data_IF_119355525191
#
_entry.id   IF_119355525191
#
_cell.length_a   1.000
_cell.length_b   1.000
_cell.length_c   1.000
_cell.angle_alpha   90.00
_cell.angle_beta   90.00
_cell.angle_gamma   90.00
#
_symmetry.space_group_name_H-M   'P 1'
#
loop_
_entity.id
_entity.type
_entity.pdbx_description
1 polymer ?
#
# COMPACT_ATOMS: atom_id res chain seq x y z
N UNK A 1 23.03 3.50 -8.54
CA UNK A 1 22.11 2.69 -8.11
C UNK A 1 20.95 2.42 -9.03
N UNK A 2 20.63 1.78 -9.76
CA UNK A 2 19.56 1.91 -10.89
C UNK A 2 18.29 1.71 -10.20
N UNK A 3 17.32 2.43 -10.63
CA UNK A 3 16.21 2.11 -9.56
C UNK A 3 15.49 0.71 -9.78
N UNK A 4 15.26 0.08 -8.35
CA UNK A 4 14.19 -1.26 -9.03
C UNK A 4 12.89 -1.17 -9.67
N UNK A 5 13.02 -1.36 -10.88
CA UNK A 5 11.60 -1.43 -11.49
C UNK A 5 10.15 -2.24 -11.08
N UNK A 6 10.85 -3.31 -10.19
CA UNK A 6 9.91 -4.57 -10.17
C UNK A 6 10.15 -5.10 -9.23
N UNK A 7 9.54 -6.01 -8.64
CA UNK A 7 10.44 -7.02 -7.20
C UNK A 7 11.13 -7.78 -7.70
N UNK A 8 11.13 -8.28 -9.42
CA UNK A 8 11.93 -8.95 -9.85
C UNK A 8 13.55 -8.60 -10.01
N UNK A 9 13.85 -7.19 -9.44
CA UNK A 9 14.76 -6.30 -9.50
C UNK A 9 15.64 -6.18 -8.12
N UNK A 10 14.92 -6.93 -7.38
CA UNK A 10 15.11 -6.40 -5.54
C UNK A 10 15.90 -7.48 -5.30
N UNK A 11 17.21 -8.09 -5.80
CA UNK A 11 17.73 -9.00 -5.86
C UNK A 11 19.27 -8.51 -5.42
N UNK A 12 19.98 -8.92 -4.26
CA UNK A 12 21.57 -8.43 -3.86
C UNK A 12 22.04 -9.52 -4.75
N UNK A 13 23.71 -8.95 -4.90
CA UNK A 13 24.77 -9.80 -5.51
C UNK A 13 24.90 -11.38 -5.07
N UNK A 14 24.02 -11.46 -4.05
CA UNK A 14 24.17 -13.14 -3.46
C UNK A 14 22.84 -13.95 -4.50
N UNK A 15 22.25 -13.12 -4.89
CA UNK A 15 21.01 -13.92 -5.51
C UNK A 15 19.64 -14.02 -4.68
N UNK A 16 19.91 -13.52 -3.22
CA UNK A 16 18.61 -13.12 -2.52
C UNK A 16 17.69 -12.29 -3.05
N UNK A 17 16.49 -12.65 -2.61
CA UNK A 17 15.25 -11.32 -2.72
C UNK A 17 15.52 -10.41 -1.39
N UNK A 18 15.86 -9.06 -1.34
CA UNK A 18 15.65 -7.72 -0.74
C UNK A 18 14.40 -6.81 -0.76
N UNK A 19 13.44 -6.49 0.36
CA UNK A 19 12.57 -6.01 -0.08
C UNK A 19 12.67 -4.52 -0.09
N UNK A 20 12.98 -3.92 -1.31
CA UNK A 20 13.38 -2.22 -0.72
C UNK A 20 11.95 -2.14 0.15
N UNK A 21 12.56 -1.14 1.22
CA UNK A 21 11.14 -0.46 2.38
C UNK A 21 10.57 0.82 1.68
N UNK A 22 9.32 0.86 2.11
CA UNK A 22 8.47 2.07 1.77
C UNK A 22 8.73 3.45 2.55
N UNK A 23 8.50 4.19 1.55
CA UNK A 23 9.36 5.59 1.97
C UNK A 23 7.77 7.28 2.12
N UNK A 24 7.14 6.63 1.76
CA UNK A 24 6.18 7.81 2.25
C UNK A 24 6.03 7.36 3.56
N UNK A 25 5.36 7.95 4.79
CA UNK A 25 5.66 7.04 6.30
C UNK A 25 4.75 8.09 6.89
N UNK A 26 4.20 9.14 6.19
CA UNK A 26 3.11 10.25 7.20
C UNK A 26 2.08 9.60 8.15
N UNK A 27 1.43 10.32 8.71
CA UNK A 27 0.44 9.58 9.51
C UNK A 27 -0.97 10.89 9.60
N UNK A 28 -1.79 10.28 9.63
CA UNK A 28 -3.17 10.66 9.87
C UNK A 28 -3.31 10.87 11.71
N UNK A 29 -3.78 11.89 11.93
CA UNK A 29 -3.96 11.97 13.24
C UNK A 29 -5.45 12.55 13.80
N UNK A 30 -6.08 12.29 15.13
CA UNK A 30 -7.10 12.69 15.51
C UNK A 30 -7.19 14.25 15.53
N UNK A 31 -5.82 14.80 15.61
CA UNK A 31 -5.79 16.27 15.72
C UNK A 31 -6.58 16.84 14.67
N UNK A 32 -7.06 17.58 15.17
CA UNK A 32 -7.67 18.79 13.73
C UNK A 32 -6.89 19.39 12.91
N UNK A 33 -5.36 20.04 14.10
CA UNK A 33 -4.86 20.92 13.54
C UNK A 33 -3.37 20.07 12.80
N UNK A 34 -3.27 18.69 12.70
CA UNK A 34 -2.54 18.21 11.94
C UNK A 34 -2.47 18.51 10.38
N UNK A 35 -1.16 18.42 9.92
CA UNK A 35 -0.89 18.18 8.48
C UNK A 35 -2.37 17.19 8.03
N UNK A 36 -2.17 16.17 8.21
CA UNK A 36 -3.32 14.66 7.72
C UNK A 36 -4.24 14.71 8.92
N UNK A 37 -5.38 15.73 9.11
CA UNK A 37 -6.32 15.42 10.12
C UNK A 37 -7.76 14.35 9.73
N UNK A 38 -7.72 13.22 10.57
CA UNK A 38 -8.67 12.74 10.39
C UNK A 38 -10.13 13.07 9.99
N UNK A 39 -10.51 12.97 8.93
CA UNK A 39 -11.69 14.04 8.11
C UNK A 39 -12.27 13.10 7.32
N UNK A 40 -13.80 12.37 7.70
CA UNK A 40 -14.45 11.81 6.33
C UNK A 40 -14.33 12.59 5.13
N UNK A 41 -14.30 11.76 4.35
CA UNK A 41 -14.62 12.21 2.93
C UNK A 41 -13.13 13.09 1.98
N UNK A 42 -12.07 13.35 3.12
CA UNK A 42 -10.48 13.57 2.42
C UNK A 42 -9.75 12.64 1.80
N UNK A 43 -9.76 11.22 2.15
CA UNK A 43 -8.61 10.02 2.01
C UNK A 43 -9.14 9.38 0.96
N UNK A 44 -8.13 8.36 0.48
CA UNK A 44 -9.07 7.30 -0.59
C UNK A 44 -8.13 6.37 -0.07
N UNK A 45 -8.06 5.03 -0.64
CA UNK A 45 -7.17 4.32 -0.52
C UNK A 45 -6.91 3.56 -1.81
N UNK A 46 -6.20 3.81 -2.52
CA UNK A 46 -5.46 3.31 -4.02
C UNK A 46 -4.83 1.48 -3.56
N UNK A 47 -5.46 0.33 -3.86
CA UNK A 47 -5.55 -0.84 -3.70
C UNK A 47 -5.24 -1.84 -5.07
N UNK A 48 -4.57 -3.22 -4.74
CA UNK A 48 -5.19 -4.18 -5.94
C UNK A 48 -5.48 -5.23 -5.09
N UNK A 49 -6.70 -5.65 -5.62
CA UNK A 49 -6.73 -6.93 -5.15
C UNK A 49 -5.79 -8.00 -4.82
N UNK A 50 -4.95 -8.10 -6.07
CA UNK A 50 -3.64 -9.17 -5.90
C UNK A 50 -2.81 -8.82 -5.14
N UNK A 51 -2.98 -7.91 -4.26
CA UNK A 51 -1.47 -7.18 -3.33
C UNK A 51 -2.25 -7.48 -1.97
N UNK A 52 -1.48 -8.76 -0.95
CA UNK A 52 -1.81 -9.09 0.33
C UNK A 52 -1.50 -7.70 1.29
N UNK A 53 -0.58 -7.05 0.95
CA UNK A 53 -0.29 -5.55 1.89
C UNK A 53 -1.79 -4.73 1.49
N UNK A 54 -2.18 -4.66 0.23
CA UNK A 54 -3.58 -3.90 -0.10
C UNK A 54 -4.40 -4.74 0.58
N UNK A 55 -4.28 -5.71 0.60
CA UNK A 55 -5.94 -5.85 1.16
C UNK A 55 -5.96 -6.30 2.36
N UNK A 56 -4.98 -5.93 3.27
CA UNK A 56 -4.89 -6.02 4.97
C UNK A 56 -5.51 -4.78 4.99
N UNK A 57 -4.58 -3.64 4.45
CA UNK A 57 -5.91 -2.31 4.48
C UNK A 57 -6.96 -2.20 4.24
N UNK A 58 -7.77 -2.78 2.76
CA UNK A 58 -8.79 -2.75 2.99
C UNK A 58 -9.28 -4.16 3.78
N UNK A 59 -8.90 -4.77 4.47
CA UNK A 59 -9.54 -5.63 5.90
C UNK A 59 -10.45 -4.51 6.90
N UNK A 60 -8.97 -4.42 7.21
CA UNK A 60 -9.19 -3.20 7.95
C UNK A 60 -10.08 -1.89 8.02
N UNK A 61 -10.55 -1.27 7.00
CA UNK A 61 -10.95 -0.39 6.30
C UNK A 61 -12.91 -0.89 6.25
N UNK A 62 -13.13 -1.67 5.75
CA UNK A 62 -14.31 -2.59 5.93
C UNK A 62 -14.32 -2.78 7.52
N UNK A 63 -13.84 -3.60 8.84
CA UNK A 63 -13.97 -3.87 9.52
C UNK A 63 -13.95 -3.36 10.70
N UNK A 64 -13.47 -1.82 10.24
CA UNK A 64 -13.67 -0.83 11.52
C UNK A 64 -15.06 -0.01 10.92
N UNK A 65 -15.73 -0.40 9.56
CA UNK A 65 -17.00 0.58 9.13
C UNK A 65 -16.40 1.71 8.81
N UNK A 66 -15.23 2.01 7.55
CA UNK A 66 -15.00 3.09 7.56
C UNK A 66 -15.08 3.63 5.85
N UNK A 67 -15.28 2.41 5.37
CA UNK A 67 -15.48 2.72 3.65
C UNK A 67 -17.25 3.49 3.21
N UNK A 68 -17.37 4.31 4.05
CA UNK A 68 -18.08 5.17 3.83
C UNK A 68 -17.39 6.54 4.11
N UNK A 69 -16.30 6.85 4.91
CA UNK A 69 -15.72 8.08 5.00
C UNK A 69 -14.57 7.70 3.89
N UNK A 70 -13.24 6.60 3.83
CA UNK A 70 -12.41 6.30 2.80
C UNK A 70 -12.64 5.74 1.88
N UNK A 71 -12.44 6.41 0.82
CA UNK A 71 -13.35 5.93 -0.37
C UNK A 71 -11.77 4.55 -0.89
N UNK A 72 -12.25 3.64 -1.37
CA UNK A 72 -11.15 3.23 -2.54
C UNK A 72 -11.45 2.66 -3.98
N UNK A 73 -10.33 2.55 -4.60
CA UNK A 73 -10.12 1.81 -5.66
C UNK A 73 -9.08 0.98 -6.30
N UNK A 74 -9.60 -0.08 -6.86
CA UNK A 74 -8.75 -1.16 -7.23
C UNK A 74 -8.13 -1.39 -8.83
N UNK A 75 -6.60 -0.97 -8.85
CA UNK A 75 -6.05 -0.83 -9.82
C UNK A 75 -6.40 -2.37 -10.55
N UNK A 76 -5.84 -2.91 -12.03
CA UNK A 76 -6.31 -3.89 -12.48
C UNK A 76 -4.92 -5.43 -11.79
N UNK A 77 -5.28 -6.75 -11.70
CA UNK A 77 -4.70 -7.59 -11.11
C UNK A 77 -3.42 -7.78 -11.86
N UNK A 78 -2.82 -7.20 -13.03
CA UNK A 78 -1.67 -7.75 -13.88
C UNK A 78 -1.07 -6.50 -13.79
N UNK A 79 0.14 -6.61 -13.67
CA UNK A 79 1.15 -5.68 -14.11
C UNK A 79 1.46 -5.48 -15.60
N UNK A 80 1.36 -4.21 -16.18
CA UNK A 80 1.48 -3.77 -17.41
C UNK A 80 2.52 -2.49 -17.62
N UNK A 81 2.96 -2.29 -18.39
CA UNK A 81 3.61 -1.22 -18.80
C UNK A 81 3.34 0.29 -18.30
N UNK A 82 3.73 1.24 -17.66
CA UNK A 82 3.09 2.05 -17.32
C UNK A 82 3.58 3.56 -17.55
N UNK A 83 4.45 3.67 -18.60
CA UNK A 83 4.83 4.56 -19.87
C UNK A 83 5.31 3.90 -20.83
N UNK A 84 5.30 4.47 -22.12
CA UNK A 84 5.91 4.06 -23.38
C UNK A 84 7.26 4.70 -24.08
N UNK A 85 6.97 5.55 -22.58
CA UNK A 85 8.82 5.80 -23.16
C UNK A 85 9.70 5.17 -22.50
N UNK A 86 9.48 4.31 -21.39
CA UNK A 86 10.39 3.31 -20.94
C UNK A 86 9.71 1.80 -20.92
N UNK A 87 10.55 0.72 -19.96
CA UNK A 87 9.91 -0.26 -19.68
C UNK A 87 9.63 -0.65 -18.08
N UNK A 88 9.41 0.08 -17.68
CA UNK A 88 9.06 0.19 -16.44
C UNK A 88 7.59 -0.82 -16.45
N UNK A 89 7.01 -1.96 -15.78
CA UNK A 89 6.21 -2.21 -15.56
C UNK A 89 5.18 -2.42 -14.29
N UNK A 90 4.50 -2.04 -13.75
CA UNK A 90 3.67 -2.02 -12.44
C UNK A 90 1.98 -1.47 -12.54
N UNK A 91 1.43 -1.46 -11.69
CA UNK A 91 -0.27 -1.33 -11.18
C UNK A 91 -0.10 -0.53 -12.52
N UNK A 92 -1.38 -1.11 -13.49
CA UNK A 92 -2.34 0.11 -14.15
C UNK A 92 -3.76 0.34 -13.71
N UNK A 93 -4.32 1.59 -14.28
CA UNK A 93 -5.93 1.42 -14.33
C UNK A 93 -6.90 1.26 -15.19
N UNK A 94 -7.92 0.50 -15.27
CA UNK A 94 -8.58 0.37 -16.58
C UNK A 94 -8.94 1.94 -17.02
N UNK A 95 -8.56 1.78 -18.37
CA UNK A 95 -9.02 3.08 -19.16
C UNK A 95 -10.93 3.74 -18.92
N UNK A 96 -11.33 2.19 -18.56
CA UNK A 96 -13.01 2.84 -18.59
C UNK A 96 -13.67 1.78 -17.16
N UNK A 97 -14.42 2.22 -16.65
CA UNK A 97 -15.10 1.23 -15.76
C UNK A 97 -15.74 0.14 -16.75
N UNK A 98 -15.53 -0.93 -15.56
CA UNK A 98 -15.78 -2.71 -16.67
C UNK A 98 -14.90 -3.02 -17.36
N UNK A 99 -14.19 -2.34 -17.98
CA UNK A 99 -12.66 -3.40 -18.73
C UNK A 99 -12.49 -4.32 -18.19
N UNK A 100 -11.85 -3.71 -17.25
CA UNK A 100 -11.52 -4.90 -15.93
C UNK A 100 -12.50 -5.54 -14.61
N UNK A 101 -13.25 -6.76 -14.24
CA UNK A 101 -13.89 -6.96 -13.37
C UNK A 101 -13.40 -6.59 -12.08
N UNK A 102 -13.92 -5.67 -11.68
CA UNK A 102 -13.01 -5.23 -9.86
C UNK A 102 -12.67 -4.48 -10.03
N UNK A 103 -11.44 -3.90 -11.04
CA UNK A 103 -10.64 -2.58 -11.35
C UNK A 103 -11.35 -1.29 -11.59
N UNK A 104 -11.21 -0.31 -10.90
CA UNK A 104 -11.81 1.20 -11.70
C UNK A 104 -10.51 2.47 -12.10
N UNK A 105 -10.94 2.70 -12.74
CA UNK A 105 -10.03 3.94 -13.56
C UNK A 105 -9.93 4.76 -12.32
N UNK A 106 -8.63 5.59 -12.24
CA UNK A 106 -8.33 6.69 -11.32
C UNK A 106 -9.41 7.54 -11.08
N UNK A 107 -10.49 8.38 -10.21
CA UNK A 107 -11.30 8.80 -10.19
C UNK A 107 -11.03 10.04 -9.40
N UNK A 108 -9.94 10.64 -9.27
CA UNK A 108 -9.68 12.23 -9.14
C UNK A 108 -8.00 12.69 -9.78
N UNK A 109 -7.36 12.25 -10.42
CA UNK A 109 -6.24 12.86 -10.57
C UNK A 109 -5.91 12.25 -12.60
N UNK A 110 -6.44 11.73 -12.83
CA UNK A 110 -6.36 11.18 -14.64
C UNK A 110 -5.31 10.27 -14.41
N UNK A 111 -4.83 10.21 -13.45
CA UNK A 111 -3.50 8.70 -13.66
C UNK A 111 -4.07 7.58 -14.26
N UNK A 112 -3.10 7.32 -14.95
CA UNK A 112 -3.07 5.99 -15.93
C UNK A 112 -2.48 4.47 -15.19
N UNK A 113 -1.18 5.05 -14.00
CA UNK A 113 -1.01 4.38 -13.10
C UNK A 113 -0.98 4.50 -12.51
N UNK A 114 -0.30 3.50 -11.26
CA UNK A 114 -0.01 4.22 -9.11
C UNK A 114 1.52 4.83 -9.47
N UNK A 115 1.83 4.47 -10.57
CA UNK A 115 3.38 5.51 -10.76
C UNK A 115 2.91 7.21 -11.51
N UNK A 116 1.85 7.14 -11.59
CA UNK A 116 1.55 8.41 -11.71
C UNK A 116 1.22 9.43 -10.22
N UNK A 117 0.83 8.13 -9.71
CA UNK A 117 0.51 8.85 -8.72
C UNK A 117 1.43 9.32 -7.76
N UNK A 118 2.23 8.31 -7.36
CA UNK A 118 3.91 8.79 -6.66
C UNK A 118 4.53 10.44 -7.42
N UNK A 119 4.39 10.24 -8.55
CA UNK A 119 5.17 11.32 -9.50
C UNK A 119 4.22 12.66 -8.89
N UNK A 120 3.00 12.46 -8.80
CA UNK A 120 2.13 13.75 -8.76
C UNK A 120 2.35 14.00 -7.11
N UNK A 121 2.44 13.32 -6.19
CA UNK A 121 3.21 13.29 -4.71
C UNK A 121 4.41 13.92 -4.53
N UNK A 122 5.13 13.13 -5.37
CA UNK A 122 7.15 14.14 -5.36
C UNK A 122 7.13 13.73 -7.09
N UNK A 123 8.00 14.99 -7.82
CA UNK A 123 8.86 14.71 -9.19
C UNK A 123 10.28 14.31 -8.77
N UNK A 124 10.53 14.21 -7.27
CA UNK A 124 12.01 13.54 -7.31
C UNK A 124 12.01 12.01 -6.66
N UNK A 125 10.61 11.37 -6.37
CA UNK A 125 10.39 9.84 -6.28
C UNK A 125 11.12 9.16 -7.25
N UNK A 126 12.48 8.25 -6.06
CA UNK A 126 13.11 7.32 -6.93
C UNK A 126 12.81 6.30 -6.51
N UNK A 127 12.13 5.36 -5.79
CA UNK A 127 11.30 4.15 -4.78
C UNK A 127 10.32 3.87 -6.40
N UNK A 128 10.10 2.41 -5.32
CA UNK A 128 9.30 1.72 -6.01
C UNK A 128 8.03 1.99 -6.17
N UNK A 129 6.98 2.31 -6.66
CA UNK A 129 5.90 2.54 -6.96
C UNK A 129 4.87 1.21 -6.19
N UNK A 130 4.22 1.29 -5.16
CA UNK A 130 3.41 -0.08 -4.51
C UNK A 130 1.90 0.54 -4.14
N UNK A 131 1.21 -0.74 -4.04
CA UNK A 131 0.08 -0.40 -3.78
C UNK A 131 0.05 -1.14 -2.18
N UNK A 132 -0.53 -1.10 -0.80
CA UNK A 132 -1.44 0.29 -1.00
C UNK A 132 -0.43 1.46 -0.93
N UNK A 133 -2.03 2.43 -1.30
CA UNK A 133 -1.44 4.06 -0.97
C UNK A 133 -2.16 4.90 -0.47
N UNK A 134 -1.91 5.40 0.69
CA UNK A 134 -3.16 6.00 1.66
C UNK A 134 -2.76 7.54 0.79
N UNK A 135 -3.97 7.87 -0.01
CA UNK A 135 -3.74 9.48 -0.68
C UNK A 135 -4.87 10.38 -0.13
N UNK A 136 -4.16 11.64 -0.01
CA UNK A 136 -4.99 12.98 0.56
C UNK A 136 -5.34 13.77 -0.75
N UNK A 137 -6.60 12.94 -1.48
CA UNK A 137 -7.36 14.08 -2.04
C UNK A 137 -7.23 16.06 -2.30
N UNK A 138 -6.88 16.51 -0.45
CA UNK A 138 -7.11 17.64 -1.03
C UNK A 138 -5.46 18.31 -0.91
N UNK A 139 -4.45 17.19 -0.57
CA UNK A 139 -3.26 17.89 -0.62
C UNK A 139 -2.60 17.22 -1.92
N UNK A 140 -3.39 16.49 -2.78
CA UNK A 140 -3.12 15.56 -3.85
C UNK A 140 -1.49 15.01 -3.52
N UNK A 141 -1.65 14.14 -2.74
CA UNK A 141 -0.46 13.77 -1.79
C UNK A 141 -0.49 12.10 -1.89
N UNK A 142 0.46 11.34 -1.48
CA UNK A 142 0.48 9.95 -1.03
C UNK A 142 0.90 10.28 0.32
N UNK A 143 0.06 10.16 1.80
CA UNK A 143 0.09 10.39 3.19
C UNK A 143 1.24 9.00 3.61
N UNK A 144 1.12 7.88 2.99
CA UNK A 144 1.53 6.58 3.48
C UNK A 144 1.36 5.39 2.50
N UNK A 145 2.43 4.87 2.21
CA UNK A 145 2.76 3.57 1.25
C UNK A 145 2.95 2.30 2.44
N UNK A 146 2.98 2.57 3.66
CA UNK A 146 3.26 1.40 4.34
C UNK A 146 1.91 0.83 5.10
N UNK A 147 1.38 -0.40 4.93
CA UNK A 147 0.20 -1.31 4.74
C UNK A 147 0.50 -1.28 6.29
N UNK A 148 1.59 -1.83 6.96
CA UNK A 148 1.31 -1.75 8.35
C UNK A 148 1.20 -0.91 9.27
N UNK A 149 1.53 0.26 8.70
CA UNK A 149 1.11 1.49 9.58
C UNK A 149 -0.16 2.37 9.02
N UNK A 150 -0.71 1.89 7.81
CA UNK A 150 -2.19 2.62 7.68
C UNK A 150 -2.99 1.93 8.27
N UNK A 151 -3.07 0.40 8.51
CA UNK A 151 -3.45 -0.75 9.19
C UNK A 151 -3.78 0.19 11.04
N UNK A 152 -2.65 0.87 11.56
CA UNK A 152 -2.74 1.00 12.80
C UNK A 152 -3.40 2.48 12.66
N UNK A 153 -3.26 3.60 11.81
CA UNK A 153 -4.19 4.73 11.71
C UNK A 153 -5.73 4.60 11.75
N UNK A 154 -5.68 3.23 10.20
CA UNK A 154 -6.91 2.99 10.42
C UNK A 154 -7.88 2.53 11.48
N UNK A 155 -7.21 1.72 12.42
CA UNK A 155 -7.30 0.94 13.95
C UNK A 155 -8.18 2.41 15.02
N UNK A 156 -6.92 3.56 15.01
CA UNK A 156 -7.70 4.24 16.33
C UNK A 156 -7.62 5.67 15.94
N UNK A 157 -7.19 6.26 14.57
CA UNK A 157 -7.19 7.38 14.23
C UNK A 157 -8.48 8.25 13.91
N UNK A 158 -9.36 7.33 13.03
CA UNK A 158 -10.61 7.60 12.70
C UNK A 158 -11.72 7.23 13.57
N UNK A 159 -11.46 6.71 14.73
CA UNK A 159 -12.40 6.06 15.64
C UNK A 159 -13.50 7.12 15.84
N UNK A 160 -13.25 8.60 15.78
CA UNK A 160 -14.72 9.28 15.59
C UNK A 160 -15.20 9.61 14.96
N UNK A 161 -15.30 8.57 13.85
CA UNK A 161 -16.26 8.43 12.61
C UNK A 161 -16.17 7.27 11.92
N UNK A 162 -15.74 6.58 12.50
CA UNK A 162 -15.99 4.78 12.36
C UNK A 162 -17.58 4.08 12.94
N UNK A 163 -18.02 3.72 11.94
CA UNK A 163 -19.11 2.61 12.33
C UNK A 163 -19.13 1.75 13.38
N UNK A 164 -17.70 1.27 13.31
CA UNK A 164 -17.16 0.18 15.02
C UNK A 164 -16.14 1.11 15.79
N UNK A 165 -16.31 2.08 16.34
CA UNK A 165 -15.49 2.73 17.38
C UNK A 165 -14.52 1.98 18.37
N UNK A 166 -15.20 1.08 18.77
CA UNK A 166 -15.20 0.28 19.56
C UNK A 166 -13.99 -1.25 19.50
N UNK A 167 -14.17 -1.61 18.15
CA UNK A 167 -13.28 -2.33 17.71
C UNK A 167 -11.77 -2.43 17.20
N UNK A 168 -11.09 -2.51 18.91
CA UNK A 168 -9.64 -2.02 18.93
C UNK A 168 -9.25 -3.81 17.85
N UNK A 169 -8.21 -3.68 17.33
CA UNK A 169 -7.55 -4.72 16.54
C UNK A 169 -5.99 -4.45 17.00
N UNK A 170 -5.72 -3.70 18.15
CA UNK A 170 -4.22 -3.77 18.59
C UNK A 170 -4.50 -3.11 20.19
N UNK A 171 -5.43 -4.03 21.02
CA UNK A 171 -5.29 -3.59 22.35
C UNK A 171 -4.15 -3.51 23.21
N UNK A 172 -3.79 -2.41 23.89
CA UNK A 172 -2.73 -2.45 24.29
C UNK A 172 -2.11 -3.22 25.13
N UNK A 173 -2.95 -4.09 25.67
CA UNK A 173 -2.70 -5.54 26.80
C UNK A 173 -2.22 -6.92 25.82
N UNK A 174 -2.71 -6.86 24.40
CA UNK A 174 -1.82 -8.08 23.37
C UNK A 174 -0.95 -7.34 22.76
N UNK A 175 -0.06 -5.92 22.69
CA UNK A 175 0.71 -5.45 21.91
C UNK A 175 1.59 -5.91 21.80
N UNK A 176 2.37 -6.43 22.53
CA UNK A 176 3.58 -7.23 22.52
C UNK A 176 3.79 -8.63 22.15
N UNK A 177 2.72 -9.03 21.96
CA UNK A 177 2.49 -10.55 21.79
C UNK A 177 2.25 -10.45 20.53
N UNK A 178 1.29 -9.51 20.10
CA UNK A 178 0.71 -9.06 18.45
C UNK A 178 2.15 -8.57 17.68
N UNK A 179 3.02 -7.85 17.86
CA UNK A 179 4.39 -7.48 17.31
C UNK A 179 5.16 -8.61 17.70
N UNK A 180 5.52 -9.30 18.49
CA UNK A 180 6.53 -10.58 18.81
C UNK A 180 5.36 -11.78 17.54
N UNK A 181 4.28 -12.26 17.29
CA UNK A 181 4.06 -12.42 16.21
C UNK A 181 4.21 -12.02 15.10
N UNK A 182 3.96 -10.83 14.79
CA UNK A 182 4.24 -10.03 13.48
C UNK A 182 5.39 -10.35 12.90
N UNK A 183 6.54 -9.98 13.54
CA UNK A 183 8.06 -9.90 13.27
C UNK A 183 8.58 -11.25 12.84
N UNK A 184 7.53 -12.69 13.52
CA UNK A 184 7.71 -13.82 12.85
C UNK A 184 7.30 -14.55 11.79
N UNK A 185 5.63 -13.92 11.61
CA UNK A 185 4.82 -14.12 10.33
C UNK A 185 5.34 -12.62 9.34
N UNK A 186 5.72 -11.89 9.63
CA UNK A 186 5.98 -10.90 8.58
C UNK A 186 7.55 -11.28 7.99
N UNK A 187 8.39 -12.07 9.10
CA UNK A 187 10.13 -12.69 7.93
C UNK A 187 9.93 -13.92 6.98
N UNK A 188 9.32 -14.48 8.07
CA UNK A 188 9.27 -16.05 7.87
C UNK A 188 8.25 -16.78 6.98
N UNK A 189 6.77 -15.74 6.95
CA UNK A 189 5.41 -16.14 5.95
C UNK A 189 5.42 -15.56 4.77
N UNK A 190 4.93 -14.28 5.20
CA UNK A 190 4.75 -13.05 4.48
C UNK A 190 6.02 -12.65 3.13
N UNK A 191 6.72 -12.49 3.95
CA UNK A 191 7.99 -11.87 2.71
C UNK A 191 8.67 -13.70 2.43
N UNK A 192 8.29 -14.52 3.49
CA UNK A 192 9.37 -15.50 2.84
C UNK A 192 8.99 -16.34 1.79
N UNK A 193 7.61 -16.21 1.25
CA UNK A 193 7.74 -16.74 -0.08
C UNK A 193 7.83 -15.68 -0.78
N UNK A 194 8.14 -14.31 -1.07
CA UNK A 194 8.57 -13.86 -2.03
C UNK A 194 9.96 -13.65 -1.93
N UNK A 195 10.80 -14.27 -0.75
CA UNK A 195 12.37 -14.37 -0.67
C UNK A 195 12.19 -15.63 -1.39
N UNK A 196 12.10 -16.87 -1.32
CA UNK A 196 11.89 -18.54 -2.19
C UNK A 196 11.72 -17.82 -3.83
N UNK A 197 10.47 -17.38 -4.11
CA UNK A 197 10.06 -16.92 -5.04
C UNK A 197 10.98 -16.04 -6.18
N UNK A 198 11.51 -15.04 -5.50
CA UNK A 198 12.72 -14.10 -6.55
C UNK A 198 13.66 -14.49 -6.44
N UNK A 199 14.65 -15.36 -5.66
CA UNK A 199 15.49 -15.94 -5.24
C UNK A 199 16.24 -16.14 -6.84
N UNK A 200 17.05 -15.90 -7.26
CA UNK A 200 18.06 -16.25 -8.59
C UNK A 200 18.94 -17.23 -8.36
N UNK A 201 19.53 -17.60 -6.78
CA UNK A 201 20.02 -18.56 -7.15
C UNK A 201 19.74 -20.25 -6.19
N UNK A 202 19.84 -20.75 -6.12
CA UNK A 202 19.66 -22.25 -4.99
C UNK A 202 19.58 -21.98 -3.61
N UNK A 203 20.81 -21.30 -3.12
CA UNK A 203 21.34 -21.40 -1.83
C UNK A 203 20.01 -20.18 -1.17
N UNK A 204 20.04 -18.91 -1.78
CA UNK A 204 18.76 -18.03 -0.72
C UNK A 204 17.77 -18.68 -1.24
N UNK A 205 17.62 -19.68 -1.80
CA UNK A 205 16.03 -20.17 -2.03
C UNK A 205 15.47 -21.54 -1.48
N UNK A 206 16.71 -21.96 -0.88
CA UNK A 206 16.95 -23.13 0.02
C UNK A 206 16.87 -22.79 1.47
N UNK A 207 16.91 -21.67 2.42
CA UNK A 207 17.24 -20.73 3.43
C UNK A 207 16.31 -20.22 3.87
#
# INVERSE_FOLDING_TARGET
CQMARSALDEVTDTGAFDRTPSTFRSFVSRDASARFPAVAGRYHLYVSYACPWASRCLAYLKLKGLDHAISFSSVKPIFERTRESDDHLGWVFPASAGEVPGADPDPFNGAKSVRDLYEIASTSYTGKPTVPVLWDKQLKTVVNNESSEIIRMLNSEFNGIAENPGLDLNPAHLQASIDEVNGLVYDAINNGVYKCGFAKKQGPYDE
#
